data_IF_795875989331
#
_entry.id   IF_795875989331
#
_cell.length_a   1.000
_cell.length_b   1.000
_cell.length_c   1.000
_cell.angle_alpha   90.00
_cell.angle_beta   90.00
_cell.angle_gamma   90.00
#
_symmetry.space_group_name_H-M   'P 1'
#
loop_
_entity.id
_entity.type
_entity.pdbx_description
1 polymer ?
#
# COMPACT_ATOMS: atom_id res chain seq x y z
N UNK A 1 -1.53 19.38 -13.04
CA UNK A 1 -0.20 18.60 -12.62
C UNK A 1 0.12 17.68 -13.38
N UNK A 2 -0.45 16.88 -14.08
CA UNK A 2 -0.07 15.82 -14.94
C UNK A 2 0.11 16.13 -16.23
N UNK A 3 -0.71 17.00 -16.97
CA UNK A 3 -0.36 18.12 -18.21
C UNK A 3 0.86 18.65 -18.77
N UNK A 4 1.62 18.78 -17.92
CA UNK A 4 2.85 19.53 -18.08
C UNK A 4 3.87 18.60 -18.51
N UNK A 5 3.92 17.47 -18.02
CA UNK A 5 5.15 16.75 -18.05
C UNK A 5 5.38 16.25 -20.09
N UNK A 6 3.94 15.81 -20.59
CA UNK A 6 3.51 15.96 -22.05
C UNK A 6 4.20 16.94 -23.18
N UNK A 7 3.90 17.98 -22.51
CA UNK A 7 3.86 19.63 -22.86
C UNK A 7 5.31 20.03 -22.90
N UNK A 8 6.24 19.58 -21.48
CA UNK A 8 7.69 20.04 -21.85
C UNK A 8 8.61 19.03 -22.39
N UNK A 9 8.43 18.72 -23.75
CA UNK A 9 9.17 17.96 -24.92
C UNK A 9 9.83 18.97 -26.09
N UNK A 10 10.99 19.23 -25.97
CA UNK A 10 11.88 20.14 -26.56
C UNK A 10 11.46 19.38 -27.92
N UNK A 11 11.28 20.08 -29.45
CA UNK A 11 10.84 18.82 -30.86
C UNK A 11 11.95 18.18 -31.35
N UNK A 12 13.33 18.71 -30.55
CA UNK A 12 14.18 18.45 -31.51
C UNK A 12 14.48 16.84 -30.62
N UNK A 13 14.19 16.42 -29.75
CA UNK A 13 14.85 14.91 -29.52
C UNK A 13 14.50 13.35 -30.09
N UNK A 14 15.52 12.84 -30.53
CA UNK A 14 15.70 11.84 -31.76
C UNK A 14 14.69 10.54 -30.66
N UNK A 15 14.32 10.57 -29.68
CA UNK A 15 14.16 9.67 -28.81
C UNK A 15 12.39 9.42 -28.73
N UNK A 16 11.77 8.84 -29.06
CA UNK A 16 10.45 8.63 -29.24
C UNK A 16 10.02 8.38 -27.72
N UNK A 17 9.58 8.96 -26.73
CA UNK A 17 9.23 8.47 -25.41
C UNK A 17 7.33 7.91 -24.99
N UNK A 18 6.93 7.22 -24.61
CA UNK A 18 5.70 6.80 -24.40
C UNK A 18 5.58 6.64 -22.99
N UNK A 19 4.46 7.71 -22.70
CA UNK A 19 4.07 7.48 -21.45
C UNK A 19 2.84 7.05 -21.18
N UNK A 20 2.43 5.81 -20.29
CA UNK A 20 1.35 5.47 -19.76
C UNK A 20 0.99 5.61 -18.10
N UNK A 21 -0.64 6.13 -17.89
CA UNK A 21 -0.82 6.69 -16.70
C UNK A 21 -2.26 5.42 -16.99
N UNK A 22 -1.62 4.44 -15.71
CA UNK A 22 -2.07 3.22 -15.07
C UNK A 22 -3.76 3.79 -14.60
N UNK A 23 -3.75 4.73 -13.56
CA UNK A 23 -5.33 5.19 -13.03
C UNK A 23 -5.40 3.86 -12.27
N UNK A 24 -6.46 4.13 -12.73
CA UNK A 24 -7.46 2.74 -11.47
C UNK A 24 -7.44 1.01 -11.70
N UNK A 25 -6.84 0.77 -13.17
CA UNK A 25 -6.26 -0.47 -12.75
C UNK A 25 -5.28 -1.56 -12.03
N UNK A 26 -4.79 -0.47 -11.40
CA UNK A 26 -3.93 -0.68 -10.25
C UNK A 26 -4.42 -1.24 -8.69
N UNK A 27 -6.12 -0.86 -9.00
CA UNK A 27 -6.62 -1.68 -8.11
C UNK A 27 -7.92 -3.18 -8.45
N UNK A 28 -7.53 -3.44 -9.71
CA UNK A 28 -8.14 -4.17 -10.15
C UNK A 28 -7.38 -5.82 -10.15
N UNK A 29 -7.96 -6.54 -10.38
CA UNK A 29 -7.46 -8.20 -10.30
C UNK A 29 -7.66 -8.96 -9.24
N UNK A 30 -7.02 -10.62 -9.86
CA UNK A 30 -7.25 -11.28 -8.73
C UNK A 30 -6.35 -10.83 -7.66
N UNK A 31 -6.68 -11.40 -6.58
CA UNK A 31 -5.31 -11.17 -5.57
C UNK A 31 -4.57 -12.10 -5.65
N UNK A 32 -2.79 -11.68 -5.41
CA UNK A 32 -2.15 -12.91 -5.65
C UNK A 32 -1.85 -14.18 -4.63
N UNK A 33 -1.03 -14.75 -4.42
CA UNK A 33 -1.11 -15.70 -3.78
C UNK A 33 -0.08 -15.36 -2.36
N UNK A 34 0.50 -14.72 -2.86
CA UNK A 34 1.14 -13.74 -1.34
C UNK A 34 -0.31 -12.82 -0.68
N UNK A 35 -0.63 -12.12 -1.42
CA UNK A 35 -1.74 -11.94 -0.78
C UNK A 35 -3.21 -12.46 0.07
N UNK A 36 -3.09 -13.58 -0.52
CA UNK A 36 -3.99 -14.64 -0.13
C UNK A 36 -2.87 -15.17 1.18
N UNK A 37 -2.61 -15.69 1.04
CA UNK A 37 -1.65 -15.82 2.07
C UNK A 37 -1.59 -14.77 3.37
N UNK A 38 -1.01 -13.75 3.06
CA UNK A 38 -0.82 -12.77 3.92
C UNK A 38 -2.31 -12.19 4.68
N UNK A 39 -3.11 -12.29 3.96
CA UNK A 39 -4.78 -11.94 4.67
C UNK A 39 -5.61 -13.04 5.30
N UNK A 40 -5.26 -14.01 4.92
CA UNK A 40 -5.70 -15.25 5.99
C UNK A 40 -4.99 -15.31 7.35
N UNK A 41 -3.12 -15.19 7.13
CA UNK A 41 -2.30 -14.90 8.47
C UNK A 41 -2.69 -13.22 9.17
N UNK A 42 -3.19 -12.19 8.72
CA UNK A 42 -3.66 -11.47 9.21
C UNK A 42 -5.34 -11.40 10.12
N UNK A 43 -6.23 -12.03 9.24
CA UNK A 43 -7.45 -12.08 9.78
C UNK A 43 -6.98 -13.17 10.96
N UNK A 44 -6.42 -14.25 10.55
CA UNK A 44 -6.68 -15.14 12.08
C UNK A 44 -5.60 -14.28 13.35
N UNK A 45 -4.91 -13.74 12.76
CA UNK A 45 -3.69 -13.12 14.08
C UNK A 45 -5.07 -12.20 14.71
N UNK A 46 -5.53 -11.48 13.75
CA UNK A 46 -6.53 -10.48 15.13
C UNK A 46 -7.78 -10.75 15.23
N UNK A 47 -8.21 -11.94 14.96
CA UNK A 47 -9.16 -13.24 15.89
C UNK A 47 -8.68 -13.62 17.19
N UNK A 48 -7.32 -13.60 16.71
CA UNK A 48 -6.60 -14.30 18.38
C UNK A 48 -6.69 -13.28 19.50
N UNK A 49 -6.11 -11.81 18.69
CA UNK A 49 -5.81 -10.51 19.53
C UNK A 49 -7.43 -10.37 20.09
N UNK A 50 -8.54 -10.60 19.51
CA UNK A 50 -9.79 -10.23 20.22
C UNK A 50 -10.02 -10.54 21.45
N UNK A 51 -9.70 -12.36 20.71
CA UNK A 51 -10.12 -13.11 21.87
C UNK A 51 -9.30 -13.16 23.00
N UNK A 52 -8.15 -12.23 23.28
CA UNK A 52 -7.35 -12.28 24.43
C UNK A 52 -7.62 -10.77 24.55
N UNK A 53 -8.53 -10.05 24.66
CA UNK A 53 -9.83 -9.65 25.14
C UNK A 53 -8.66 -7.39 24.55
N UNK A 54 -7.79 -7.34 23.72
CA UNK A 54 -7.17 -6.82 23.15
C UNK A 54 -8.07 -5.48 22.16
N UNK A 55 -8.36 -4.24 22.40
CA UNK A 55 -9.25 -3.98 21.11
C UNK A 55 -8.11 -2.69 21.03
N UNK A 56 -8.81 -1.45 20.10
CA UNK A 56 -7.87 -0.51 19.31
C UNK A 56 -6.40 -1.02 19.10
N UNK A 57 -6.34 -2.16 18.45
CA UNK A 57 -4.81 -2.48 18.10
C UNK A 57 -5.45 -2.39 16.41
N UNK A 58 -4.20 -2.20 15.55
CA UNK A 58 -4.33 -3.31 14.06
C UNK A 58 -2.84 -4.04 14.49
N UNK A 59 -3.63 -5.35 13.23
CA UNK A 59 -2.70 -5.99 13.15
C UNK A 59 -2.16 -5.68 11.79
N UNK A 60 -0.66 -6.26 11.84
CA UNK A 60 0.39 -5.68 10.94
C UNK A 60 1.51 -6.65 10.73
N UNK A 61 1.98 -7.16 9.54
CA UNK A 61 3.13 -8.02 9.14
C UNK A 61 4.57 -7.12 9.11
N UNK A 62 5.20 -7.44 9.99
CA UNK A 62 6.88 -6.73 9.89
C UNK A 62 8.03 -7.05 10.14
N UNK A 63 9.25 -7.22 9.36
CA UNK A 63 10.46 -8.17 9.63
C UNK A 63 9.60 -10.19 10.25
N UNK A 64 9.25 -9.92 9.24
CA UNK A 64 8.50 -12.10 9.15
C UNK A 64 7.61 -12.48 9.99
N UNK A 65 7.50 -11.14 11.37
CA UNK A 65 6.78 -11.32 12.45
C UNK A 65 5.08 -10.78 12.40
N UNK A 66 4.46 -11.41 12.66
CA UNK A 66 2.80 -10.74 13.24
C UNK A 66 3.07 -10.09 14.51
N UNK A 67 2.45 -9.16 14.39
CA UNK A 67 2.56 -7.48 15.08
C UNK A 67 1.13 -6.77 15.62
N UNK A 68 1.22 -6.46 16.96
CA UNK A 68 0.07 -4.96 16.78
C UNK A 68 0.75 -4.41 17.08
N UNK A 69 -0.14 -3.00 16.38
CA UNK A 69 0.26 -1.71 16.63
C UNK A 69 -0.94 -1.02 17.45
N UNK A 70 -1.01 0.19 18.11
CA UNK A 70 -1.90 0.93 18.91
C UNK A 70 -2.88 1.71 17.88
N UNK A 71 -4.31 1.65 17.69
CA UNK A 71 -4.87 2.40 16.74
C UNK A 71 -4.27 3.79 16.57
N UNK A 72 -3.72 4.37 17.97
CA UNK A 72 -3.69 5.80 17.63
C UNK A 72 -2.30 6.12 17.41
N UNK A 73 -1.59 5.13 17.10
CA UNK A 73 0.06 5.26 17.01
C UNK A 73 -0.33 5.22 15.26
N UNK A 74 -1.44 4.29 14.47
CA UNK A 74 -1.63 3.95 13.21
C UNK A 74 -2.32 5.28 12.70
N UNK A 75 -3.05 6.01 12.98
CA UNK A 75 -3.66 7.09 12.74
C UNK A 75 -3.01 8.31 12.16
N UNK A 76 -1.57 8.62 12.93
CA UNK A 76 -1.00 9.56 12.77
C UNK A 76 -0.08 9.29 11.63
N UNK A 77 -0.45 11.03 10.84
CA UNK A 77 0.18 11.28 10.14
C UNK A 77 1.56 11.04 9.45
N UNK A 78 2.23 10.23 9.08
CA UNK A 78 3.58 10.17 8.75
C UNK A 78 4.25 11.52 7.92
N UNK A 79 4.67 12.44 8.25
CA UNK A 79 5.33 13.02 7.46
C UNK A 79 6.61 12.99 6.76
N UNK A 80 6.51 12.25 5.28
CA UNK A 80 7.83 11.71 4.53
C UNK A 80 8.44 13.35 4.14
N UNK A 81 9.55 13.63 4.95
CA UNK A 81 10.35 14.03 4.65
C UNK A 81 10.76 14.23 3.20
N UNK A 82 10.35 14.97 2.02
CA UNK A 82 10.82 14.79 0.43
C UNK A 82 11.99 15.74 0.33
#
# INVERSE_FOLDING_TARGET
>A
MFMLLLTWSPETLVWKHRVAVLEYIQRLGRPTAKDRILAGHLGNYAADVLKQGLTDYCVAFKDGILVTIPLETVIQSKRIKV
#
